data_IF_260590037543
#
_entry.id   IF_260590037543
#
_cell.length_a   1.000
_cell.length_b   1.000
_cell.length_c   1.000
_cell.angle_alpha   90.00
_cell.angle_beta   90.00
_cell.angle_gamma   90.00
#
_symmetry.space_group_name_H-M   'P 1'
#
loop_
_entity.id
_entity.type
_entity.pdbx_description
1 polymer ?
#
# COMPACT_ATOMS: atom_id res chain seq x y z
N UNK A 1 -67.99 -55.78 60.66
CA UNK A 1 -67.12 -54.88 60.63
C UNK A 1 -65.79 -55.23 59.69
N UNK A 2 -65.80 -54.93 58.42
CA UNK A 2 -64.34 -54.87 57.52
C UNK A 2 -64.13 -53.55 57.83
N UNK A 3 -62.86 -54.34 57.87
CA UNK A 3 -61.57 -52.77 58.22
C UNK A 3 -61.08 -52.59 56.74
N UNK A 4 -61.47 -51.40 56.36
CA UNK A 4 -60.49 -50.93 54.87
C UNK A 4 -59.10 -50.21 54.99
N UNK A 5 -58.57 -51.10 54.66
CA UNK A 5 -57.16 -51.03 54.27
C UNK A 5 -56.79 -49.53 53.29
N UNK A 6 -56.30 -48.64 53.64
CA UNK A 6 -55.90 -47.56 53.16
C UNK A 6 -54.61 -47.91 52.37
N UNK A 7 -54.98 -48.01 50.87
CA UNK A 7 -53.84 -47.78 50.03
C UNK A 7 -53.10 -46.48 49.76
N UNK A 8 -51.94 -46.45 50.50
CA UNK A 8 -51.30 -45.14 50.08
C UNK A 8 -50.04 -45.21 49.03
N UNK A 9 -50.69 -44.98 47.94
CA UNK A 9 -50.26 -44.04 46.40
C UNK A 9 -48.61 -43.65 46.58
N UNK A 10 -47.86 -44.10 45.86
CA UNK A 10 -46.22 -43.70 46.07
C UNK A 10 -46.75 -42.02 45.44
N UNK A 11 -46.05 -40.67 46.11
CA UNK A 11 -46.67 -39.90 45.33
C UNK A 11 -44.78 -39.61 44.53
N UNK A 12 -45.09 -39.82 43.35
CA UNK A 12 -44.10 -39.38 42.71
C UNK A 12 -43.74 -37.57 42.45
N UNK A 13 -42.42 -37.83 43.12
CA UNK A 13 -41.93 -36.53 43.41
C UNK A 13 -41.48 -36.24 42.09
N UNK A 14 -42.39 -34.91 41.53
CA UNK A 14 -42.21 -34.16 40.59
C UNK A 14 -41.10 -33.21 40.77
N UNK A 15 -40.12 -33.57 39.97
CA UNK A 15 -38.36 -32.71 39.92
C UNK A 15 -38.84 -31.00 39.72
N UNK A 16 -38.77 -30.40 40.34
CA UNK A 16 -38.66 -29.52 40.28
C UNK A 16 -37.04 -28.88 38.79
N UNK A 17 -38.08 -28.20 37.98
CA UNK A 17 -37.10 -28.22 36.86
C UNK A 17 -35.84 -27.12 37.36
N UNK A 18 -34.23 -27.64 37.24
CA UNK A 18 -33.26 -26.50 37.37
C UNK A 18 -33.26 -25.48 37.07
N UNK A 19 -33.14 -24.17 38.42
CA UNK A 19 -33.46 -23.39 37.13
C UNK A 19 -32.00 -22.81 36.48
N UNK A 20 -32.51 -22.34 35.44
CA UNK A 20 -31.72 -22.12 34.13
C UNK A 20 -30.46 -21.25 34.56
N UNK A 21 -29.28 -21.46 34.60
CA UNK A 21 -28.50 -20.22 35.01
C UNK A 21 -28.16 -19.23 34.23
N UNK A 22 -28.94 -18.23 34.09
CA UNK A 22 -29.15 -16.89 33.87
C UNK A 22 -27.38 -16.39 33.14
N UNK A 23 -26.18 -16.70 33.87
CA UNK A 23 -24.81 -16.38 33.52
C UNK A 23 -24.75 -17.43 31.98
N UNK A 24 -24.98 -18.76 31.35
CA UNK A 24 -24.87 -19.05 30.98
C UNK A 24 -25.42 -18.82 29.74
N UNK A 25 -26.76 -18.47 30.13
CA UNK A 25 -27.74 -17.84 28.69
C UNK A 25 -26.65 -16.14 28.06
N UNK A 26 -26.04 -16.05 29.58
CA UNK A 26 -25.71 -14.08 28.81
C UNK A 26 -24.14 -14.42 27.89
N UNK A 27 -23.09 -15.32 28.64
CA UNK A 27 -22.13 -15.84 27.81
C UNK A 27 -22.71 -16.49 26.03
N UNK A 28 -23.57 -17.34 26.45
CA UNK A 28 -23.36 -17.67 24.76
C UNK A 28 -24.25 -16.84 24.14
N UNK A 29 -24.96 -16.10 24.46
CA UNK A 29 -25.49 -15.24 23.97
C UNK A 29 -24.64 -13.78 22.89
N UNK A 30 -23.55 -13.53 24.21
CA UNK A 30 -22.06 -12.79 23.71
C UNK A 30 -20.99 -13.30 22.45
N UNK A 31 -21.13 -15.06 22.79
CA UNK A 31 -20.28 -15.17 21.53
C UNK A 31 -20.96 -15.21 20.46
N UNK A 32 -22.20 -15.67 20.42
CA UNK A 32 -23.19 -16.05 19.21
C UNK A 32 -22.52 -14.41 18.29
N UNK A 33 -23.10 -13.21 19.34
CA UNK A 33 -22.96 -11.94 18.53
C UNK A 33 -21.37 -11.92 18.13
N UNK A 34 -20.48 -12.06 18.98
CA UNK A 34 -19.08 -11.52 18.31
C UNK A 34 -18.73 -12.64 17.41
N UNK A 35 -19.66 -13.66 17.45
CA UNK A 35 -19.13 -14.37 16.00
C UNK A 35 -20.10 -14.07 14.88
N UNK A 36 -21.06 -13.64 15.01
CA UNK A 36 -21.57 -12.84 14.29
C UNK A 36 -20.97 -11.26 13.56
N UNK A 37 -20.26 -10.58 14.23
CA UNK A 37 -19.97 -9.75 14.37
C UNK A 37 -18.22 -9.59 13.54
N UNK A 38 -17.45 -10.68 13.62
CA UNK A 38 -16.54 -11.42 12.90
C UNK A 38 -17.42 -11.94 11.55
N UNK A 39 -17.94 -12.45 11.55
CA UNK A 39 -18.70 -12.69 10.07
C UNK A 39 -19.24 -11.60 9.25
N UNK A 40 -19.74 -10.78 9.89
CA UNK A 40 -19.88 -8.84 9.19
C UNK A 40 -19.05 -8.63 8.98
N UNK A 41 -17.76 -8.36 10.12
CA UNK A 41 -16.88 -7.54 9.46
C UNK A 41 -15.92 -8.45 7.91
N UNK A 42 -15.86 -9.79 8.32
CA UNK A 42 -15.68 -10.31 7.13
C UNK A 42 -15.99 -10.20 5.92
N UNK A 43 -17.21 -10.15 5.83
CA UNK A 43 -18.10 -10.09 4.09
C UNK A 43 -18.24 -8.69 4.54
N UNK A 44 -18.03 -7.75 5.14
CA UNK A 44 -17.55 -6.38 4.62
C UNK A 44 -16.35 -6.22 3.76
N UNK A 45 -15.49 -6.83 4.49
CA UNK A 45 -13.92 -6.69 4.02
C UNK A 45 -13.57 -7.00 2.47
N UNK A 46 -14.26 -8.63 2.24
CA UNK A 46 -14.32 -8.76 0.91
C UNK A 46 -15.78 -8.29 0.27
N UNK A 47 -16.30 -8.08 0.05
CA UNK A 47 -17.43 -6.96 -0.39
C UNK A 47 -16.88 -5.55 -0.91
N UNK A 48 -16.25 -4.89 0.32
CA UNK A 48 -16.06 -3.65 -0.15
C UNK A 48 -14.97 -3.52 -0.85
N UNK A 49 -13.69 -4.47 -0.60
CA UNK A 49 -13.04 -4.56 -1.58
C UNK A 49 -13.22 -4.79 -3.64
N UNK A 50 -13.59 -6.03 -3.12
CA UNK A 50 -14.54 -6.23 -4.65
C UNK A 50 -15.22 -4.93 -5.43
N UNK A 51 -15.95 -4.16 -4.61
CA UNK A 51 -17.33 -3.02 -5.10
C UNK A 51 -16.31 -2.01 -5.47
N UNK A 52 -14.61 -1.69 -4.64
CA UNK A 52 -13.76 -0.55 -4.95
C UNK A 52 -13.10 -0.92 -6.18
N UNK A 53 -12.86 -2.13 -6.35
CA UNK A 53 -11.69 -2.40 -7.35
C UNK A 53 -12.35 -2.57 -9.15
N UNK A 54 -13.74 -3.22 -8.93
CA UNK A 54 -14.56 -3.02 -9.92
C UNK A 54 -15.30 -1.79 -10.38
N UNK A 55 -15.40 -0.84 -9.63
CA UNK A 55 -16.42 0.37 -9.94
C UNK A 55 -15.61 1.61 -10.06
N UNK A 56 -14.07 1.56 -8.88
CA UNK A 56 -13.31 2.74 -8.89
C UNK A 56 -12.40 2.34 -9.34
N UNK A 57 -11.89 3.17 -10.77
CA UNK A 57 -10.97 3.09 -11.79
C UNK A 57 -9.96 3.67 -11.25
N UNK A 58 -8.95 4.37 -11.90
CA UNK A 58 -7.55 4.73 -11.53
C UNK A 58 -7.86 6.15 -11.95
N UNK A 59 -8.98 6.97 -12.71
CA UNK A 59 -9.10 8.45 -13.57
C UNK A 59 -10.36 8.58 -12.28
N UNK A 60 -11.17 7.79 -12.03
CA UNK A 60 -12.56 8.13 -10.41
C UNK A 60 -11.82 8.46 -9.20
N UNK A 61 -10.73 7.54 -8.69
CA UNK A 61 -9.83 7.85 -7.90
C UNK A 61 -9.10 8.69 -8.15
N UNK A 62 -8.58 9.02 -9.15
CA UNK A 62 -7.68 10.65 -9.18
C UNK A 62 -9.05 11.54 -8.97
N UNK A 63 -9.97 11.55 -9.51
CA UNK A 63 -11.05 12.64 -9.40
C UNK A 63 -11.30 13.00 -8.01
N UNK A 64 -11.84 11.30 -7.07
CA UNK A 64 -12.52 11.87 -5.73
C UNK A 64 -11.15 12.21 -4.87
N UNK A 65 -9.84 11.78 -4.62
CA UNK A 65 -9.41 11.81 -3.82
C UNK A 65 -7.28 12.72 -4.24
N UNK A 66 -7.81 13.16 -5.98
CA UNK A 66 -6.79 13.86 -6.31
C UNK A 66 -6.08 15.61 -5.71
N UNK A 67 -7.26 15.69 -5.04
CA UNK A 67 -6.93 17.41 -4.68
C UNK A 67 -6.88 17.14 -3.05
N UNK A 68 -7.09 16.09 -2.26
CA UNK A 68 -7.37 15.72 -0.62
C UNK A 68 -5.46 15.63 -0.51
N UNK A 69 -4.57 15.58 -1.00
CA UNK A 69 -3.28 15.03 -0.75
C UNK A 69 -2.19 16.35 -1.41
N UNK A 70 -2.86 17.33 -1.73
CA UNK A 70 -1.69 18.70 -2.04
C UNK A 70 -1.15 18.72 -0.78
N UNK A 71 -0.12 18.36 -0.39
CA UNK A 71 0.39 18.93 1.05
C UNK A 71 1.25 20.47 0.60
N UNK A 72 1.18 20.97 1.33
CA UNK A 72 1.84 22.87 1.74
C UNK A 72 2.84 22.74 1.17
N UNK A 73 3.50 21.65 1.60
CA UNK A 73 5.06 22.00 1.59
C UNK A 73 5.85 21.08 0.77
N UNK A 74 5.07 20.53 -0.24
CA UNK A 74 5.40 19.85 -1.57
C UNK A 74 5.66 20.62 -2.90
N UNK A 75 6.54 20.28 -3.62
CA UNK A 75 6.48 21.09 -5.25
C UNK A 75 6.72 19.97 -6.25
N UNK A 76 6.17 19.86 -7.25
CA UNK A 76 5.86 19.01 -8.02
C UNK A 76 7.47 18.74 -8.43
N UNK A 77 7.34 17.57 -9.02
CA UNK A 77 9.23 17.00 -10.27
C UNK A 77 8.66 17.33 -11.43
N UNK A 78 9.42 17.84 -12.00
CA UNK A 78 8.86 18.00 -13.57
C UNK A 78 9.87 16.94 -14.21
N UNK A 79 9.20 15.64 -14.07
CA UNK A 79 9.48 14.24 -14.92
C UNK A 79 10.10 14.51 -16.40
N UNK A 80 8.87 15.65 -16.92
CA UNK A 80 9.16 15.31 -18.62
C UNK A 80 11.00 16.34 -18.77
N UNK A 81 10.96 17.54 -18.00
CA UNK A 81 12.61 17.82 -18.11
C UNK A 81 13.77 16.63 -17.90
N UNK A 82 13.56 15.14 -17.52
CA UNK A 82 15.06 14.18 -17.21
C UNK A 82 15.31 14.43 -19.20
N UNK A 83 16.46 13.92 -18.76
CA UNK A 83 17.34 14.06 -20.06
C UNK A 83 17.00 12.84 -21.04
N UNK A 84 16.64 11.76 -20.35
CA UNK A 84 16.35 10.42 -20.71
C UNK A 84 14.67 10.55 -21.56
N UNK A 85 14.35 11.20 -21.03
CA UNK A 85 12.93 11.84 -20.92
C UNK A 85 12.83 12.86 -22.34
N UNK A 86 13.43 13.55 -22.37
CA UNK A 86 13.56 14.54 -23.52
C UNK A 86 14.10 14.08 -24.60
N UNK A 87 15.12 13.47 -24.28
CA UNK A 87 15.66 12.98 -25.45
C UNK A 87 15.28 11.41 -26.02
N UNK A 88 14.29 10.74 -25.76
CA UNK A 88 13.33 10.05 -26.19
C UNK A 88 12.20 10.61 -27.60
N UNK A 89 12.18 9.71 -28.53
CA UNK A 89 11.00 10.09 -29.44
C UNK A 89 9.15 9.71 -28.61
N UNK A 90 9.73 9.11 -27.93
CA UNK A 90 8.07 9.06 -27.02
C UNK A 90 8.23 8.99 -25.59
N UNK A 91 8.95 9.80 -24.95
CA UNK A 91 9.75 9.45 -23.84
C UNK A 91 8.16 9.98 -22.84
N UNK A 92 7.84 11.59 -23.66
CA UNK A 92 6.61 12.60 -22.72
C UNK A 92 4.88 11.50 -22.97
N UNK A 93 5.41 10.96 -23.92
CA UNK A 93 3.95 9.88 -23.60
C UNK A 93 4.34 9.07 -22.66
N UNK A 94 5.21 8.08 -22.30
CA UNK A 94 5.30 7.25 -21.45
C UNK A 94 5.48 7.84 -20.10
N UNK A 95 5.24 9.21 -19.92
CA UNK A 95 5.02 9.75 -18.79
C UNK A 95 3.93 10.61 -18.52
N UNK A 96 3.30 10.69 -19.19
CA UNK A 96 1.50 11.65 -19.47
C UNK A 96 0.92 11.44 -18.24
N UNK A 97 1.06 10.00 -17.08
CA UNK A 97 0.31 9.83 -16.14
C UNK A 97 1.20 10.27 -14.75
N UNK A 98 2.40 10.80 -14.97
CA UNK A 98 3.41 11.17 -14.13
C UNK A 98 3.49 12.91 -13.72
N UNK A 99 2.11 13.33 -13.93
CA UNK A 99 2.10 15.06 -13.73
C UNK A 99 1.97 15.40 -11.86
N UNK A 100 1.37 13.64 -11.47
CA UNK A 100 1.50 13.96 -10.06
C UNK A 100 2.53 13.61 -9.29
N UNK A 101 3.63 13.66 -9.64
CA UNK A 101 5.04 13.13 -9.08
C UNK A 101 5.32 14.26 -8.03
N UNK A 102 5.36 14.30 -6.52
CA UNK A 102 5.66 15.79 -5.85
C UNK A 102 6.95 15.24 -4.84
N UNK A 103 7.69 16.30 -4.84
CA UNK A 103 8.88 15.97 -3.84
C UNK A 103 8.68 16.37 -2.59
N UNK A 104 8.70 15.68 -1.35
CA UNK A 104 8.67 15.61 -0.01
C UNK A 104 9.95 16.43 0.80
N UNK A 105 10.01 17.25 1.73
CA UNK A 105 11.58 17.83 2.02
C UNK A 105 11.98 16.63 3.32
N UNK A 106 10.73 15.79 3.53
CA UNK A 106 11.26 14.77 4.33
C UNK A 106 12.83 14.66 4.36
N UNK A 107 13.28 14.60 5.89
CA UNK A 107 14.72 14.02 5.77
C UNK A 107 15.18 12.17 5.93
N UNK A 108 14.41 11.69 5.40
CA UNK A 108 14.61 9.78 4.67
C UNK A 108 14.64 9.81 3.34
N UNK A 109 15.15 8.98 2.75
CA UNK A 109 14.98 8.17 1.92
C UNK A 109 13.92 7.36 1.59
N UNK A 110 12.77 7.97 0.95
CA UNK A 110 11.78 7.03 0.33
C UNK A 110 10.79 7.57 -0.84
N UNK A 111 10.04 6.80 -1.22
CA UNK A 111 8.85 7.08 -1.98
C UNK A 111 7.88 6.13 -2.03
N UNK A 112 6.98 6.95 -2.33
CA UNK A 112 5.84 5.72 -2.06
C UNK A 112 4.76 6.39 -2.71
N UNK A 113 3.57 5.65 -3.32
CA UNK A 113 2.18 5.69 -3.76
C UNK A 113 1.12 6.37 -3.11
N UNK A 114 0.40 7.38 -3.34
CA UNK A 114 -0.71 7.23 -2.54
C UNK A 114 -2.09 7.45 -3.36
N UNK A 115 -3.39 7.79 -2.63
CA UNK A 115 -4.74 7.63 -3.25
C UNK A 115 -4.63 9.18 -4.30
N UNK A 116 -5.42 8.86 -4.95
CA UNK A 116 -5.54 9.56 -6.46
C UNK A 116 -4.36 10.03 -7.27
N UNK A 117 -3.47 8.51 -7.45
CA UNK A 117 -2.84 8.59 -8.19
C UNK A 117 -1.39 9.44 -8.29
N UNK A 118 -1.19 10.15 -6.76
CA UNK A 118 0.03 10.76 -6.58
C UNK A 118 0.81 9.71 -5.86
N UNK A 119 2.36 10.52 -6.64
CA UNK A 119 3.54 9.67 -6.00
C UNK A 119 4.56 10.75 -5.78
N UNK A 120 4.81 10.74 -4.45
CA UNK A 120 5.68 11.00 -3.39
C UNK A 120 7.26 10.79 -3.61
N UNK A 121 8.24 11.35 -3.90
CA UNK A 121 9.33 10.80 -3.44
C UNK A 121 10.12 12.48 -2.98
N UNK A 122 10.97 11.85 -1.67
CA UNK A 122 11.66 11.79 -0.60
C UNK A 122 12.83 13.28 -1.57
N UNK A 123 13.04 14.43 -0.73
CA UNK A 123 14.60 14.98 -1.39
C UNK A 123 15.45 14.89 -0.89
N UNK A 124 15.59 13.93 -0.05
CA UNK A 124 16.81 12.89 0.08
C UNK A 124 16.99 11.86 -0.59
N UNK A 125 15.82 11.17 -1.20
CA UNK A 125 16.29 10.31 -2.05
C UNK A 125 16.96 11.14 -3.44
N UNK A 126 15.77 11.68 -3.98
CA UNK A 126 16.66 12.26 -5.14
C UNK A 126 18.10 13.21 -4.68
N UNK A 127 18.84 13.71 -3.86
CA UNK A 127 20.27 14.10 -3.66
C UNK A 127 20.95 12.93 -3.84
N UNK A 128 20.69 11.31 -3.14
CA UNK A 128 21.43 10.40 -3.28
C UNK A 128 21.53 10.09 -4.45
N UNK A 129 20.14 9.89 -5.10
CA UNK A 129 20.41 9.66 -6.68
C UNK A 129 21.70 10.24 -7.80
N UNK A 130 22.28 9.36 -8.55
CA UNK A 130 23.44 9.80 -9.14
C UNK A 130 23.09 9.49 -10.41
N UNK A 131 21.81 8.71 -11.26
CA UNK A 131 21.30 8.50 -12.21
C UNK A 131 20.24 8.74 -12.73
N UNK A 132 19.35 9.08 -13.53
CA UNK A 132 18.17 9.36 -13.69
C UNK A 132 17.65 8.09 -14.07
N UNK A 133 18.13 6.73 -14.31
CA UNK A 133 17.37 5.65 -14.20
C UNK A 133 16.99 4.82 -13.24
N UNK A 134 18.06 5.29 -11.70
CA UNK A 134 17.82 5.44 -10.44
C UNK A 134 16.06 5.35 -10.33
N UNK A 135 16.02 7.24 -10.31
CA UNK A 135 14.52 7.61 -10.19
C UNK A 135 13.61 7.19 -10.97
N UNK A 136 13.56 7.05 -12.27
CA UNK A 136 13.03 6.56 -13.15
C UNK A 136 12.56 4.97 -13.12
N UNK A 137 13.17 4.22 -12.26
CA UNK A 137 12.78 2.72 -11.85
C UNK A 137 11.59 2.99 -10.65
N UNK A 138 12.09 3.88 -9.91
CA UNK A 138 11.27 4.08 -8.34
C UNK A 138 10.33 4.51 -8.86
N UNK A 139 9.52 6.14 -9.88
CA UNK A 139 8.73 6.43 -10.20
C UNK A 139 7.93 5.13 -11.31
N UNK A 140 8.38 4.36 -11.81
CA UNK A 140 7.85 3.25 -12.34
C UNK A 140 7.45 1.94 -11.72
N UNK A 141 8.11 1.74 -10.45
CA UNK A 141 7.59 0.87 -9.58
C UNK A 141 6.49 2.02 -8.78
N UNK A 142 6.47 2.53 -8.37
CA UNK A 142 5.20 3.13 -7.85
C UNK A 142 4.00 3.67 -8.46
N UNK A 143 4.19 3.94 -9.92
CA UNK A 143 3.27 3.97 -10.78
C UNK A 143 2.44 3.15 -10.68
N UNK A 144 3.18 1.39 -10.95
CA UNK A 144 2.68 0.29 -11.15
C UNK A 144 1.83 -0.13 -9.80
N UNK A 145 1.82 0.28 -8.50
CA UNK A 145 1.30 0.28 -7.39
C UNK A 145 -0.52 1.04 -7.44
N UNK A 146 0.14 2.03 -8.03
CA UNK A 146 -0.97 2.65 -8.53
C UNK A 146 -1.92 1.84 -9.46
N UNK A 147 -1.28 1.35 -10.72
CA UNK A 147 -2.11 1.08 -11.51
C UNK A 147 -2.75 -0.43 -11.74
N UNK A 148 -1.87 -1.26 -10.52
CA UNK A 148 -2.10 -2.20 -10.21
C UNK A 148 -3.39 -2.26 -8.51
N UNK A 149 -3.75 -1.31 -8.52
CA UNK A 149 -4.49 -1.11 -7.40
C UNK A 149 -4.42 -1.33 -5.84
N UNK A 150 -2.78 -1.82 -5.75
CA UNK A 150 -2.49 -1.59 -4.13
C UNK A 150 -2.70 -0.62 -3.52
N UNK A 151 -2.66 0.10 -3.47
CA UNK A 151 -2.86 1.70 -2.43
C UNK A 151 -4.02 1.52 -1.96
N UNK A 152 -5.26 1.88 -3.00
CA UNK A 152 -6.87 1.47 -2.40
C UNK A 152 -7.52 0.13 -2.17
N UNK A 153 -6.95 -0.77 -2.71
CA UNK A 153 -6.65 -1.78 -2.28
C UNK A 153 -6.50 -2.09 -0.78
N UNK A 154 -5.09 -1.73 -0.55
CA UNK A 154 -5.16 -1.59 0.98
C UNK A 154 -6.00 -0.81 2.10
N UNK A 155 -6.41 0.42 1.46
CA UNK A 155 -7.30 1.12 1.85
C UNK A 155 -8.87 0.08 2.04
N UNK A 156 -8.94 -0.39 1.16
CA UNK A 156 -10.81 -1.10 1.78
C UNK A 156 -10.43 -2.23 2.06
N UNK A 157 -9.49 -2.61 2.76
CA UNK A 157 -8.97 -3.60 3.61
C UNK A 157 -9.04 -3.56 4.84
N UNK A 158 -8.68 -2.13 5.13
CA UNK A 158 -8.35 -1.66 5.95
C UNK A 158 -9.45 -0.72 7.26
N UNK A 159 -9.97 -0.15 6.07
CA UNK A 159 -11.69 0.52 6.93
C UNK A 159 -12.31 -0.97 7.45
N UNK A 160 -12.88 -1.94 7.42
CA UNK A 160 -13.60 -2.95 8.34
C UNK A 160 -12.99 -3.08 9.56
N UNK A 161 -11.35 -3.08 9.07
CA UNK A 161 -10.69 -3.61 10.83
C UNK A 161 -10.39 -1.76 11.91
N UNK A 162 -10.38 -0.90 11.33
CA UNK A 162 -10.47 0.49 11.35
C UNK A 162 -11.92 0.57 12.35
N UNK A 163 -12.79 0.16 11.75
CA UNK A 163 -14.39 0.58 11.85
C UNK A 163 -14.50 -0.53 13.72
N UNK A 164 -14.16 -1.64 13.52
CA UNK A 164 -14.34 -2.67 14.41
C UNK A 164 -13.10 -1.94 15.39
N UNK A 165 -12.18 -1.63 15.01
CA UNK A 165 -11.33 -1.28 16.53
C UNK A 165 -11.73 0.49 16.91
N UNK A 166 -12.37 0.88 16.26
CA UNK A 166 -13.28 2.12 16.67
C UNK A 166 -14.35 1.71 17.94
N UNK A 167 -14.88 1.10 17.40
CA UNK A 167 -16.56 0.97 18.27
C UNK A 167 -16.11 -0.26 19.39
N UNK A 168 -14.97 -0.91 19.59
CA UNK A 168 -14.47 -1.62 20.53
C UNK A 168 -13.43 -0.56 21.72
N UNK A 169 -13.43 1.19 21.03
CA UNK A 169 -12.14 1.44 21.67
C UNK A 169 -11.27 1.44 21.78
N UNK A 170 -10.40 0.67 21.13
CA UNK A 170 -9.38 0.56 21.08
C UNK A 170 -8.00 1.61 20.31
N UNK A 171 -8.54 1.77 18.96
CA UNK A 171 -8.43 3.16 18.15
C UNK A 171 -9.18 4.44 17.80
N UNK A 172 -8.31 5.73 18.50
CA UNK A 172 -8.99 7.04 18.30
C UNK A 172 -8.43 7.37 17.11
N UNK A 173 -8.29 6.82 16.02
CA UNK A 173 -7.84 7.72 14.99
C UNK A 173 -7.58 6.84 13.92
N UNK A 174 -9.64 7.65 13.61
CA UNK A 174 -9.69 6.25 12.57
C UNK A 174 -9.21 6.75 11.32
N UNK A 175 -8.97 7.87 10.76
CA UNK A 175 -8.23 8.44 9.56
C UNK A 175 -6.97 8.81 9.39
N UNK A 176 -5.87 8.50 9.97
CA UNK A 176 -4.58 8.68 9.40
C UNK A 176 -3.79 9.12 8.39
N UNK A 177 -4.14 9.44 7.60
CA UNK A 177 -3.59 9.13 6.02
C UNK A 177 -2.66 8.35 5.89
N UNK A 178 -1.35 8.73 6.91
CA UNK A 178 0.12 8.01 7.02
C UNK A 178 0.15 6.68 7.06
N UNK A 179 -1.09 6.49 8.18
CA UNK A 179 -1.32 4.79 8.61
C UNK A 179 -2.07 4.09 7.30
N UNK A 180 -2.48 4.72 6.42
CA UNK A 180 -3.50 4.56 5.36
C UNK A 180 -2.48 3.90 4.13
N UNK A 181 -1.36 4.72 4.25
CA UNK A 181 -0.22 4.31 3.06
C UNK A 181 0.64 3.41 3.37
N UNK A 182 0.73 2.60 4.85
CA UNK A 182 1.63 1.76 5.17
C UNK A 182 1.23 0.28 5.22
N UNK A 183 -0.32 0.41 4.42
CA UNK A 183 -0.54 -1.20 4.83
C UNK A 183 0.70 -1.91 3.61
N UNK A 184 0.87 -2.66 4.35
CA UNK A 184 2.04 -3.86 3.97
C UNK A 184 1.66 -4.43 2.74
N UNK A 185 2.44 -4.36 1.89
CA UNK A 185 2.41 -4.64 0.57
C UNK A 185 2.62 -5.88 0.42
N UNK A 186 1.75 -6.65 -0.65
CA UNK A 186 2.59 -8.25 -0.32
C UNK A 186 3.79 -8.15 -1.35
N UNK A 187 4.41 -9.57 -1.27
CA UNK A 187 5.58 -9.64 -2.25
C UNK A 187 5.10 -9.45 -3.69
N UNK A 188 4.04 -10.41 -3.90
CA UNK A 188 3.80 -10.51 -5.01
C UNK A 188 2.90 -8.92 -5.66
N UNK A 189 2.52 -7.91 -4.73
CA UNK A 189 2.56 -6.71 -5.71
C UNK A 189 3.47 -5.87 -5.85
N UNK A 190 4.83 -6.50 -4.85
CA UNK A 190 5.69 -5.54 -5.07
C UNK A 190 6.60 -6.19 -6.04
N UNK A 191 6.71 -7.58 -6.46
CA UNK A 191 7.14 -8.04 -7.81
C UNK A 191 6.60 -7.75 -9.23
N UNK A 192 5.51 -7.09 -8.64
CA UNK A 192 4.61 -6.34 -10.53
C UNK A 192 5.00 -4.94 -10.18
N UNK A 193 4.84 -4.49 -9.34
CA UNK A 193 5.40 -3.28 -9.50
C UNK A 193 6.96 -2.81 -9.81
N UNK A 194 8.22 -4.17 -9.45
CA UNK A 194 9.27 -4.03 -9.96
C UNK A 194 9.63 -4.05 -11.46
N UNK A 195 8.61 -5.44 -11.94
CA UNK A 195 7.94 -5.01 -13.73
C UNK A 195 8.01 -4.18 -13.91
N UNK A 196 7.03 -3.06 -13.26
CA UNK A 196 6.33 -1.94 -14.00
C UNK A 196 7.99 -0.52 -14.32
N UNK A 197 8.67 -0.77 -12.81
CA UNK A 197 9.70 0.03 -12.52
C UNK A 197 10.62 -0.18 -13.63
N UNK A 198 10.94 -1.89 -14.25
CA UNK A 198 11.83 -2.12 -15.29
C UNK A 198 11.29 -2.00 -16.48
N UNK A 199 10.20 -2.29 -16.76
CA UNK A 199 9.26 -1.71 -18.01
C UNK A 199 9.48 -0.70 -18.51
N UNK A 200 9.50 0.13 -17.82
CA UNK A 200 9.63 1.93 -17.76
C UNK A 200 10.97 2.23 -18.61
N UNK A 201 12.14 1.73 -18.44
CA UNK A 201 13.19 1.68 -17.99
C UNK A 201 13.55 1.21 -19.93
N UNK A 202 12.65 -0.24 -20.46
CA UNK A 202 13.21 -1.03 -21.05
C UNK A 202 12.53 0.12 -22.37
N UNK A 203 11.27 0.67 -22.15
CA UNK A 203 9.83 1.07 -22.81
C UNK A 203 10.99 2.37 -23.42
N UNK A 204 11.85 3.02 -22.13
CA UNK A 204 12.92 4.06 -22.69
C UNK A 204 13.86 3.79 -23.63
N UNK A 205 14.25 2.37 -23.83
CA UNK A 205 15.54 1.82 -24.29
C UNK A 205 17.03 2.28 -23.21
N UNK A 206 16.76 2.30 -22.18
CA UNK A 206 17.99 2.72 -21.04
C UNK A 206 18.89 0.96 -20.61
N UNK A 207 19.33 1.61 -20.21
CA UNK A 207 20.37 -0.08 -19.78
C UNK A 207 19.90 -0.01 -17.69
N UNK A 208 19.02 -0.63 -18.12
CA UNK A 208 18.46 -1.49 -16.46
C UNK A 208 19.29 -1.56 -15.77
N UNK A 209 20.82 -1.74 -16.12
CA UNK A 209 21.93 -1.65 -14.76
C UNK A 209 22.30 -0.82 -13.73
N UNK A 210 21.94 0.39 -14.71
CA UNK A 210 22.05 1.76 -14.39
C UNK A 210 20.88 2.34 -12.76
N UNK A 211 20.02 1.55 -13.03
CA UNK A 211 19.08 1.41 -11.71
C UNK A 211 19.65 0.51 -9.90
N UNK A 212 20.10 -0.34 -10.58
CA UNK A 212 21.00 -1.56 -9.74
C UNK A 212 21.73 -0.39 -8.59
N UNK A 213 22.26 0.49 -8.64
CA UNK A 213 23.37 1.16 -7.85
C UNK A 213 22.36 1.21 -6.39
N UNK A 214 20.87 2.28 -6.87
CA UNK A 214 19.78 2.12 -5.71
C UNK A 214 20.06 0.67 -4.56
N UNK A 215 20.04 -0.50 -5.49
CA UNK A 215 19.43 -1.54 -4.49
C UNK A 215 20.77 -2.29 -3.65
N UNK A 216 21.96 -2.02 -4.37
CA UNK A 216 23.20 -2.20 -4.15
C UNK A 216 23.76 -1.17 -2.83
N UNK A 217 23.49 -0.28 -3.04
CA UNK A 217 23.81 0.78 -1.76
C UNK A 217 23.30 0.55 -0.71
N UNK A 218 22.02 -0.20 -1.00
CA UNK A 218 21.30 -0.24 0.40
C UNK A 218 20.90 -1.49 0.63
N UNK A 219 21.41 -2.30 0.03
CA UNK A 219 21.79 -3.86 0.42
C UNK A 219 23.28 -3.79 1.79
N UNK A 220 24.34 -2.86 1.11
CA UNK A 220 25.47 -3.03 2.41
C UNK A 220 25.87 -2.23 3.63
N UNK A 221 24.63 -0.99 4.06
CA UNK A 221 24.66 -0.26 5.13
C UNK A 221 23.38 -0.75 5.78
N UNK A 222 23.02 -2.10 6.34
CA UNK A 222 21.62 -1.95 6.94
C UNK A 222 21.24 -1.12 8.15
N UNK A 223 22.23 -0.76 8.76
CA UNK A 223 22.23 0.72 9.81
C UNK A 223 21.31 2.00 9.39
N UNK A 224 21.60 1.86 7.92
CA UNK A 224 20.99 3.02 7.28
C UNK A 224 19.62 3.52 6.67
N UNK A 225 19.05 2.28 6.61
CA UNK A 225 18.21 1.98 5.67
C UNK A 225 16.37 2.29 5.99
N UNK A 226 16.37 2.67 5.93
CA UNK A 226 15.53 3.66 5.57
C UNK A 226 14.20 2.96 5.31
N UNK A 227 12.82 4.14 5.15
CA UNK A 227 11.91 3.63 4.92
C UNK A 227 10.83 3.12 3.59
N UNK A 228 11.71 3.28 2.46
CA UNK A 228 11.60 2.69 1.59
C UNK A 228 11.69 1.25 1.45
N UNK A 229 12.54 0.59 1.89
CA UNK A 229 12.91 -1.12 1.89
C UNK A 229 12.24 -1.46 3.06
N UNK A 230 12.25 -0.94 3.97
CA UNK A 230 11.00 -1.39 5.19
C UNK A 230 9.75 -1.41 4.61
N UNK A 231 9.55 -0.41 3.67
CA UNK A 231 7.86 -0.73 2.84
C UNK A 231 7.85 -1.50 2.11
N UNK A 232 9.12 -1.81 1.22
CA UNK A 232 9.57 -2.80 -0.18
C UNK A 232 10.44 -3.62 -0.09
N UNK A 233 10.12 -4.81 1.17
CA UNK A 233 11.31 -6.33 1.23
C UNK A 233 11.47 -6.77 0.08
N UNK A 234 12.61 -7.11 0.41
CA UNK A 234 13.31 -8.50 -0.61
C UNK A 234 14.26 -7.85 -1.73
N UNK A 235 15.07 -7.16 -1.53
CA UNK A 235 16.20 -6.45 -2.38
C UNK A 235 16.94 -7.14 -2.77
N UNK A 236 17.19 -7.94 -2.49
CA UNK A 236 18.13 -8.96 -3.18
C UNK A 236 17.62 -9.88 -4.94
N UNK A 237 16.78 -10.53 -4.20
CA UNK A 237 15.49 -10.89 -6.02
C UNK A 237 15.25 -9.89 -7.00
N UNK A 238 14.96 -8.99 -6.29
CA UNK A 238 14.55 -7.57 -6.60
C UNK A 238 15.74 -7.00 -7.76
N UNK A 239 16.84 -6.70 -7.17
CA UNK A 239 18.25 -6.64 -7.91
C UNK A 239 18.65 -7.80 -8.95
N UNK A 240 18.41 -9.32 -8.62
CA UNK A 240 18.44 -10.06 -9.92
C UNK A 240 17.41 -10.04 -10.76
N UNK A 241 16.32 -9.52 -10.49
CA UNK A 241 15.33 -9.81 -11.91
C UNK A 241 15.40 -7.84 -12.33
N UNK A 242 16.21 -6.75 -12.41
CA UNK A 242 16.40 -5.68 -12.53
C UNK A 242 17.54 -5.90 -13.61
N UNK A 243 18.56 -7.04 -13.69
CA UNK A 243 19.64 -7.16 -14.53
C UNK A 243 19.16 -8.37 -15.09
N UNK A 244 18.12 -9.18 -14.81
CA UNK A 244 17.61 -10.04 -16.00
C UNK A 244 17.21 -9.71 -17.19
N UNK A 245 17.97 -10.02 -18.42
CA UNK A 245 17.28 -9.52 -19.44
C UNK A 245 17.74 -7.91 -20.17
N UNK A 246 18.72 -7.99 -19.52
CA UNK A 246 18.99 -6.24 -20.10
C UNK A 246 19.70 -6.26 -21.57
N UNK A 247 18.22 -5.42 -22.22
CA UNK A 247 19.26 -5.45 -23.79
C UNK A 247 19.83 -4.08 -24.08
N UNK A 248 20.26 -3.64 -23.46
CA UNK A 248 21.17 -2.90 -23.39
C UNK A 248 22.48 -2.03 -22.62
N UNK A 249 23.11 -3.45 -22.51
CA UNK A 249 23.95 -3.37 -21.18
C UNK A 249 25.47 -2.14 -21.65
N UNK A 250 25.48 -2.27 -22.15
CA UNK A 250 26.91 -1.56 -22.75
C UNK A 250 26.41 0.59 -23.28
N UNK A 251 25.19 0.71 -22.84
CA UNK A 251 24.51 2.23 -22.76
C UNK A 251 25.44 2.78 -21.31
N UNK A 252 25.86 3.96 -21.40
CA UNK A 252 26.15 4.64 -20.48
C UNK A 252 24.60 4.93 -19.19
N UNK A 253 25.38 5.30 -18.15
CA UNK A 253 24.07 5.79 -17.92
C UNK A 253 23.96 7.27 -17.52
N UNK A 254 22.92 7.78 -17.49
CA UNK A 254 22.30 9.02 -17.61
C UNK A 254 22.52 9.70 -16.30
N UNK A 255 23.92 10.35 -16.10
CA UNK A 255 24.23 11.38 -14.54
C UNK A 255 23.16 12.12 -14.37
N UNK A 256 22.44 12.32 -12.89
CA UNK A 256 21.75 12.88 -12.05
C UNK A 256 22.37 13.61 -11.26
N UNK A 257 22.27 14.81 -11.14
CA UNK A 257 22.11 15.69 -9.95
C UNK A 257 21.34 17.02 -9.61
N UNK A 258 20.50 16.29 -8.37
CA UNK A 258 19.28 17.24 -8.66
C UNK A 258 19.73 18.89 -8.12
N UNK A 259 20.67 19.27 -7.85
CA UNK A 259 20.95 20.64 -7.52
C UNK A 259 20.57 21.38 -9.31
N UNK A 260 21.55 20.65 -9.88
CA UNK A 260 21.98 21.07 -11.52
C UNK A 260 20.70 21.14 -12.12
N UNK A 261 19.69 20.29 -11.87
CA UNK A 261 18.07 19.86 -12.35
C UNK A 261 17.49 20.75 -12.03
N UNK A 262 17.38 21.48 -10.57
CA UNK A 262 16.77 22.25 -10.21
C UNK A 262 17.18 24.11 -10.65
N UNK A 263 18.55 23.84 -10.81
CA UNK A 263 19.07 24.97 -11.65
C UNK A 263 18.63 24.98 -12.99
N UNK A 264 18.92 24.20 -14.07
CA UNK A 264 17.96 24.08 -15.40
C UNK A 264 16.33 24.44 -15.61
N UNK A 265 15.57 24.49 -14.48
CA UNK A 265 14.40 24.25 -14.59
C UNK A 265 13.78 25.86 -14.07
N UNK A 266 15.04 26.64 -13.26
CA UNK A 266 13.88 27.82 -12.81
C UNK A 266 14.82 28.69 -13.91
N UNK A 267 15.60 28.35 -15.16
CA UNK A 267 15.99 29.33 -16.01
C UNK A 267 15.29 28.98 -17.14
N UNK A 268 14.07 28.61 -17.16
CA UNK A 268 12.61 28.74 -18.08
C UNK A 268 11.40 29.77 -17.53
#
# INVERSE_FOLDING_TARGET
MKEIKKISLPIEKIEEPTPRNPAKKWIFSSIITIIFLIIMGFLAYHSLNTIILNYVDVETEKKIFGQVLDNKNSHRLAVENFATIKNHPTGQKLITDMDRVMVSDDDIENAYASLGGHITITKKLLQNAKTEEEILFILGHERAHIYNRDVISGLAKSIPITLVTEILGWNKNLLNPEQLILSKISREAEEKADIGGKKLLLDLGLNTACADRFFKNHASNFEKYTEFIASHPDTNLRLENLLKDNPNPEKSCTEFDYQDFLENISEK
#
